data_IF_559265223308
#
_entry.id   IF_559265223308
#
_cell.length_a   1.000
_cell.length_b   1.000
_cell.length_c   1.000
_cell.angle_alpha   90.00
_cell.angle_beta   90.00
_cell.angle_gamma   90.00
#
_symmetry.space_group_name_H-M   'P 1'
#
loop_
_entity.id
_entity.type
_entity.pdbx_description
1 polymer ?
#
# COMPACT_ATOMS: atom_id res chain seq x y z
N UNK A 1 2.76 -5.34 -17.79
CA UNK A 1 2.91 -4.25 -17.63
C UNK A 1 1.36 -3.90 -17.51
N UNK A 2 0.99 -2.19 -16.47
CA UNK A 2 0.28 -1.99 -16.89
C UNK A 2 0.36 -0.25 -17.26
N UNK A 3 0.26 0.48 -17.78
CA UNK A 3 0.56 1.76 -18.19
C UNK A 3 -0.71 2.62 -18.17
N UNK A 4 -0.85 3.40 -17.36
CA UNK A 4 -1.95 4.33 -17.02
C UNK A 4 -1.33 5.70 -17.53
N UNK A 5 -2.08 6.68 -18.08
CA UNK A 5 -1.76 7.54 -18.95
C UNK A 5 -2.80 8.75 -19.47
N UNK A 6 -2.64 9.91 -18.60
CA UNK A 6 -3.45 10.67 -18.26
C UNK A 6 -4.54 10.94 -17.85
N UNK A 7 -4.99 9.94 -17.07
CA UNK A 7 -6.31 9.28 -16.78
C UNK A 7 -6.73 10.14 -15.73
N UNK A 8 -8.15 10.24 -16.94
CA UNK A 8 -9.47 11.57 -15.66
C UNK A 8 -11.06 10.58 -15.81
N UNK A 9 -11.58 10.74 -14.41
CA UNK A 9 -12.63 10.49 -14.22
C UNK A 9 -13.67 11.28 -13.72
N UNK A 10 -14.56 11.71 -14.69
CA UNK A 10 -15.58 12.94 -14.30
C UNK A 10 -16.66 12.44 -13.69
N UNK A 11 -17.57 12.70 -12.70
CA UNK A 11 -18.59 12.55 -12.09
C UNK A 11 -19.97 14.02 -12.28
N UNK A 12 -20.63 14.16 -13.20
CA UNK A 12 -20.62 15.56 -13.37
C UNK A 12 -19.61 16.49 -12.97
N UNK A 13 -19.61 17.37 -11.52
CA UNK A 13 -19.15 18.37 -11.51
C UNK A 13 -17.76 17.70 -10.50
N UNK A 14 -17.98 16.43 -9.98
CA UNK A 14 -16.65 16.02 -9.37
C UNK A 14 -16.02 15.50 -10.16
N UNK A 15 -14.57 15.53 -10.22
CA UNK A 15 -13.36 14.90 -10.80
C UNK A 15 -13.10 13.62 -9.42
N UNK A 16 -13.10 12.69 -9.67
CA UNK A 16 -12.93 11.68 -8.67
C UNK A 16 -11.15 11.07 -9.36
N UNK A 17 -10.96 11.24 -10.33
CA UNK A 17 -9.37 10.92 -10.72
C UNK A 17 -9.34 12.03 -11.81
N UNK A 18 -7.80 12.66 -11.29
CA UNK A 18 -7.23 13.55 -12.16
C UNK A 18 -6.47 13.70 -12.42
N UNK A 19 -5.79 13.57 -14.05
CA UNK A 19 -4.44 13.30 -14.68
C UNK A 19 -3.50 12.03 -13.61
N UNK A 20 -3.73 10.84 -13.75
CA UNK A 20 -3.30 9.76 -13.30
C UNK A 20 -2.18 9.30 -14.19
N UNK A 21 -0.61 9.16 -14.08
CA UNK A 21 -0.02 9.11 -14.78
C UNK A 21 1.05 7.97 -13.83
N UNK A 22 1.16 6.65 -14.07
CA UNK A 22 1.92 5.72 -13.37
C UNK A 22 1.76 4.60 -14.50
N UNK A 23 3.32 3.89 -14.14
CA UNK A 23 3.34 1.93 -14.59
C UNK A 23 3.66 1.31 -13.77
N UNK A 24 3.18 0.03 -13.56
CA UNK A 24 3.17 -1.00 -12.75
C UNK A 24 4.08 -1.88 -13.81
N UNK A 25 5.48 -2.47 -13.34
CA UNK A 25 6.39 -3.25 -13.68
C UNK A 25 6.04 -4.94 -13.41
N UNK A 26 6.21 -5.80 -14.62
CA UNK A 26 5.86 -7.19 -14.40
C UNK A 26 6.47 -7.60 -13.34
N UNK A 27 5.49 -8.80 -12.60
CA UNK A 27 6.15 -9.34 -11.29
C UNK A 27 6.62 -8.63 -10.43
N UNK A 28 6.03 -7.43 -9.76
CA UNK A 28 6.18 -6.64 -8.85
C UNK A 28 4.84 -6.82 -8.36
N UNK A 29 4.54 -6.16 -6.92
CA UNK A 29 3.94 -6.23 -6.03
C UNK A 29 3.23 -4.35 -5.85
N UNK A 30 2.50 -4.03 -6.33
CA UNK A 30 2.28 -2.64 -6.35
C UNK A 30 1.15 -2.01 -4.85
N UNK A 31 1.80 -1.78 -4.06
CA UNK A 31 0.28 -0.95 -3.24
C UNK A 31 -0.08 0.39 -3.51
N UNK A 32 -1.18 0.73 -3.69
CA UNK A 32 -2.06 1.91 -3.69
C UNK A 32 -3.03 2.26 -2.98
N UNK A 33 -2.02 3.34 -2.26
CA UNK A 33 -2.25 3.68 -0.80
C UNK A 33 -3.05 5.13 -0.96
N UNK A 34 -4.19 5.40 -0.34
CA UNK A 34 -4.66 6.93 0.11
C UNK A 34 -6.12 6.84 0.83
N UNK A 35 -6.49 7.86 1.30
CA UNK A 35 -7.59 7.96 2.02
C UNK A 35 -8.99 7.33 1.41
N UNK A 36 -9.98 7.30 2.22
CA UNK A 36 -11.46 6.97 1.86
C UNK A 36 -12.03 8.30 0.55
N UNK A 37 -12.38 7.97 -0.74
CA UNK A 37 -12.75 8.97 -1.51
C UNK A 37 -11.55 9.69 -2.14
N UNK A 38 -9.70 8.87 -1.89
CA UNK A 38 -9.36 9.41 -2.57
C UNK A 38 -8.78 9.09 -4.27
N UNK A 39 -10.17 8.22 -4.72
CA UNK A 39 -10.22 7.81 -6.34
C UNK A 39 -9.27 6.59 -6.35
N UNK A 40 -9.08 5.65 -5.46
CA UNK A 40 -8.57 4.30 -5.24
C UNK A 40 -9.29 3.18 -6.25
N UNK A 41 -10.61 3.17 -5.54
CA UNK A 41 -11.52 2.43 -6.14
C UNK A 41 -12.32 2.86 -7.67
N UNK A 42 -12.36 3.92 -7.68
CA UNK A 42 -12.23 4.30 -9.31
C UNK A 42 -11.56 4.13 -10.07
N UNK A 43 -9.85 4.43 -9.69
CA UNK A 43 -8.69 3.84 -10.37
C UNK A 43 -8.82 2.56 -10.94
N UNK A 44 -8.95 1.17 -9.97
CA UNK A 44 -9.57 -0.18 -10.07
C UNK A 44 -10.38 -0.12 -11.04
N UNK A 45 -11.66 0.08 -10.52
CA UNK A 45 -12.85 -0.39 -11.90
C UNK A 45 -12.74 0.43 -13.18
N UNK A 46 -11.33 1.20 -13.46
CA UNK A 46 -11.21 2.02 -15.05
C UNK A 46 -10.13 0.70 -15.47
N UNK A 47 -9.01 0.64 -14.94
CA UNK A 47 -7.93 -0.32 -15.02
C UNK A 47 -8.68 -1.91 -15.27
N UNK A 48 -9.95 -2.10 -14.87
CA UNK A 48 -10.33 -3.69 -14.78
C UNK A 48 -11.61 -3.13 -15.93
N UNK A 49 -11.60 -1.92 -16.33
CA UNK A 49 -12.85 -1.86 -18.24
C UNK A 49 -14.02 -2.02 -16.99
N UNK A 50 -14.33 -1.89 -16.13
CA UNK A 50 -15.61 -1.93 -15.03
C UNK A 50 -16.47 -0.46 -15.29
N UNK A 51 -15.71 0.04 -15.28
CA UNK A 51 -16.17 1.61 -15.85
C UNK A 51 -15.13 2.33 -16.77
N UNK A 52 -15.57 3.26 -17.83
CA UNK A 52 -14.98 3.58 -18.86
C UNK A 52 -14.21 5.39 -18.00
N UNK A 53 -12.70 5.28 -18.38
CA UNK A 53 -12.40 6.69 -18.88
C UNK A 53 -12.47 8.09 -19.11
N UNK A 54 -13.14 9.08 -18.37
CA UNK A 54 -13.53 10.43 -18.92
C UNK A 54 -12.47 10.93 -20.20
N UNK A 55 -11.29 10.77 -19.69
CA UNK A 55 -10.27 11.24 -20.38
C UNK A 55 -8.62 10.32 -20.06
N UNK A 56 -7.50 10.16 -20.87
CA UNK A 56 -6.86 8.96 -21.23
C UNK A 56 -6.81 7.73 -21.34
N UNK A 57 -5.72 7.21 -21.11
CA UNK A 57 -5.99 5.77 -21.77
C UNK A 57 -5.63 4.67 -20.52
N UNK A 58 -5.89 3.37 -20.65
CA UNK A 58 -4.84 1.93 -19.87
C UNK A 58 -4.43 1.33 -20.71
N UNK A 59 -3.34 1.01 -20.87
CA UNK A 59 -2.51 -0.29 -21.23
C UNK A 59 -2.34 -1.22 -20.79
N UNK A 60 -2.96 -2.49 -20.76
CA UNK A 60 -2.94 -3.58 -20.14
C UNK A 60 -1.78 -4.83 -21.10
N UNK A 61 -0.58 -4.97 -20.71
CA UNK A 61 0.46 -5.13 -21.51
C UNK A 61 0.47 -4.76 -23.14
N UNK A 62 0.12 -3.59 -23.54
CA UNK A 62 0.20 -2.77 -24.53
C UNK A 62 -0.91 -3.17 -25.57
N UNK A 63 -2.25 -3.76 -24.80
CA UNK A 63 -3.78 -3.59 -25.07
C UNK A 63 -4.04 -2.60 -24.69
N UNK A 64 -4.85 -1.72 -25.47
CA UNK A 64 -6.02 -0.36 -24.57
C UNK A 64 -7.18 -1.53 -24.26
N UNK A 65 -7.60 -1.28 -22.78
CA UNK A 65 -8.59 -1.69 -21.76
C UNK A 65 -10.11 -1.32 -22.52
N UNK A 66 -10.05 -0.52 -23.57
CA UNK A 66 -11.56 0.22 -24.21
C UNK A 66 -11.51 -0.21 -25.60
N UNK A 67 -10.53 0.07 -26.30
CA UNK A 67 -10.45 -0.89 -27.64
C UNK A 67 -10.42 -2.11 -27.66
N UNK A 68 -9.71 -2.57 -27.08
CA UNK A 68 -9.47 -4.45 -26.86
C UNK A 68 -9.56 -4.91 -25.39
N UNK A 69 -10.94 -4.94 -25.18
CA UNK A 69 -11.04 -5.24 -23.72
C UNK A 69 -10.99 -6.73 -23.47
N UNK A 70 -11.44 -7.56 -24.45
CA UNK A 70 -11.98 -9.08 -24.34
C UNK A 70 -10.09 -9.34 -24.04
N UNK A 71 -9.11 -8.87 -24.85
CA UNK A 71 -8.11 -9.45 -25.12
C UNK A 71 -7.29 -8.57 -23.17
N UNK A 72 -7.73 -7.59 -23.47
CA UNK A 72 -6.79 -7.18 -22.11
C UNK A 72 -7.21 -7.49 -20.61
N UNK A 73 -8.98 -7.91 -20.57
CA UNK A 73 -9.71 -8.35 -19.55
C UNK A 73 -8.96 -9.62 -19.21
N UNK A 74 -8.63 -10.43 -20.07
CA UNK A 74 -8.23 -11.86 -20.07
C UNK A 74 -7.16 -11.75 -19.04
N UNK A 75 -6.25 -10.97 -19.59
CA UNK A 75 -4.90 -10.99 -19.07
C UNK A 75 -5.29 -10.54 -17.08
N UNK A 76 -6.32 -9.90 -16.64
CA UNK A 76 -6.92 -9.61 -15.54
C UNK A 76 -7.71 -10.44 -14.66
N UNK A 77 -6.79 -10.63 -13.70
CA UNK A 77 -7.94 -11.73 -12.28
C UNK A 77 -8.05 -10.06 -11.42
N UNK A 78 -9.30 -10.11 -11.17
CA UNK A 78 -10.24 -8.87 -10.27
C UNK A 78 -10.69 -9.15 -8.63
N UNK A 79 -10.38 -8.69 -7.78
CA UNK A 79 -11.30 -9.24 -6.42
C UNK A 79 -11.74 -7.88 -5.94
N UNK A 80 -12.53 -7.85 -6.20
CA UNK A 80 -13.38 -6.27 -5.79
C UNK A 80 -13.36 -6.21 -3.97
N UNK A 81 -13.51 -5.17 -3.13
CA UNK A 81 -13.82 -5.28 -2.06
C UNK A 81 -14.63 -6.06 -1.64
N UNK A 82 -15.95 -6.40 -1.91
CA UNK A 82 -17.11 -7.19 -1.82
C UNK A 82 -17.19 -8.19 -2.95
N UNK A 83 -16.59 -9.02 -3.03
CA UNK A 83 -16.80 -10.02 -4.27
C UNK A 83 -18.29 -10.40 -3.89
N UNK A 84 -19.17 -10.02 -5.65
CA UNK A 84 -20.14 -10.68 -6.50
C UNK A 84 -20.52 -12.10 -5.95
N UNK A 85 -20.15 -12.96 -4.67
CA UNK A 85 -20.69 -14.70 -5.16
C UNK A 85 -21.61 -14.47 -4.61
N UNK A 86 -22.21 -15.89 -5.75
CA UNK A 86 -23.45 -16.10 -5.61
C UNK A 86 -23.72 -17.37 -4.08
N UNK A 87 -24.24 -16.97 -3.01
CA UNK A 87 -24.81 -17.46 -1.93
C UNK A 87 -25.35 -18.45 -1.83
N UNK A 88 -26.08 -19.37 -2.70
CA UNK A 88 -26.69 -20.27 -2.15
C UNK A 88 -25.92 -21.36 -3.79
N UNK A 89 -24.38 -21.04 -4.00
CA UNK A 89 -24.02 -22.01 -4.40
C UNK A 89 -23.03 -22.83 -3.82
N UNK A 90 -22.49 -24.05 -3.78
CA UNK A 90 -21.55 -24.43 -2.95
C UNK A 90 -19.51 -23.71 -3.65
N UNK A 91 -18.94 -23.80 -2.62
CA UNK A 91 -17.66 -22.85 -3.34
C UNK A 91 -17.63 -23.98 -5.11
N UNK A 92 -17.42 -25.30 -4.67
CA UNK A 92 -16.87 -25.74 -5.58
C UNK A 92 -17.91 -25.84 -7.06
N UNK A 93 -18.86 -25.32 -6.98
CA UNK A 93 -19.93 -24.66 -8.24
C UNK A 93 -20.00 -23.73 -8.67
N UNK A 94 -19.36 -23.24 -7.45
CA UNK A 94 -19.67 -21.15 -7.92
C UNK A 94 -17.64 -21.34 -8.75
N UNK A 95 -16.56 -21.78 -8.53
CA UNK A 95 -15.61 -21.75 -9.34
C UNK A 95 -15.73 -22.61 -10.50
N UNK A 96 -16.47 -23.79 -10.98
CA UNK A 96 -17.23 -23.91 -12.13
C UNK A 96 -17.57 -22.95 -12.94
N UNK A 97 -18.52 -22.71 -12.09
CA UNK A 97 -18.94 -21.59 -13.11
C UNK A 97 -18.53 -20.29 -13.43
N UNK A 98 -17.49 -20.13 -12.37
CA UNK A 98 -16.76 -18.74 -12.81
C UNK A 98 -15.75 -19.11 -13.88
N UNK A 99 -14.93 -20.52 -13.72
CA UNK A 99 -14.18 -20.98 -14.98
C UNK A 99 -14.50 -21.01 -16.10
N UNK A 100 -16.01 -21.26 -16.31
CA UNK A 100 -17.07 -21.68 -17.69
C UNK A 100 -17.84 -20.03 -17.83
N UNK A 101 -17.61 -19.02 -17.40
CA UNK A 101 -17.85 -17.67 -17.38
C UNK A 101 -16.79 -16.73 -18.04
N UNK A 102 -14.97 -17.56 -17.66
CA UNK A 102 -13.94 -17.05 -18.19
C UNK A 102 -13.12 -17.71 -19.14
N UNK A 103 -14.31 -18.65 -19.85
CA UNK A 103 -14.08 -19.46 -21.52
C UNK A 103 -12.89 -20.57 -21.13
N UNK A 104 -12.56 -21.05 -20.00
CA UNK A 104 -11.24 -21.86 -19.65
C UNK A 104 -11.28 -22.72 -20.51
N UNK A 105 -10.86 -23.63 -21.34
CA UNK A 105 -11.23 -25.20 -22.49
C UNK A 105 -11.60 -25.72 -21.27
N UNK A 106 -12.62 -26.86 -21.11
CA UNK A 106 -13.44 -27.82 -21.05
C UNK A 106 -12.11 -28.63 -19.86
N UNK A 107 -10.98 -29.00 -20.50
CA UNK A 107 -10.08 -29.95 -20.05
C UNK A 107 -9.15 -29.80 -19.05
N UNK A 108 -9.39 -28.22 -19.08
CA UNK A 108 -8.54 -27.68 -18.27
C UNK A 108 -9.06 -27.40 -16.65
N UNK A 109 -10.72 -26.76 -17.28
CA UNK A 109 -11.46 -25.85 -15.85
C UNK A 109 -11.06 -26.94 -14.44
N UNK A 110 -10.77 -28.83 -14.36
CA UNK A 110 -11.02 -29.23 -13.43
C UNK A 110 -9.37 -28.89 -12.66
N UNK A 111 -8.85 -28.86 -13.49
CA UNK A 111 -7.06 -29.16 -13.10
C UNK A 111 -6.84 -27.22 -12.31
N UNK A 112 -7.26 -26.41 -12.97
CA UNK A 112 -7.14 -25.62 -12.70
C UNK A 112 -7.96 -24.68 -11.51
N UNK A 113 -9.12 -25.23 -11.07
CA UNK A 113 -10.51 -25.08 -9.91
C UNK A 113 -9.08 -26.08 -9.11
N UNK A 114 -8.65 -27.21 -8.57
CA UNK A 114 -8.08 -27.43 -8.07
C UNK A 114 -6.70 -26.81 -7.33
N UNK A 115 -6.16 -26.28 -8.39
CA UNK A 115 -4.53 -25.36 -8.17
C UNK A 115 -5.10 -24.10 -7.39
N UNK A 116 -6.62 -23.34 -7.77
CA UNK A 116 -7.00 -22.21 -7.52
C UNK A 116 -7.60 -22.67 -5.82
N UNK A 117 -7.83 -23.55 -5.56
CA UNK A 117 -8.39 -23.68 -4.36
C UNK A 117 -7.45 -24.69 -3.53
N UNK A 118 -6.40 -24.84 -3.58
CA UNK A 118 -4.95 -25.06 -2.97
C UNK A 118 -4.91 -24.08 -2.51
N UNK A 119 -4.49 -22.93 -3.78
CA UNK A 119 -3.78 -21.63 -3.29
C UNK A 119 -4.66 -20.94 -2.28
N UNK A 120 -5.21 -20.86 -2.48
CA UNK A 120 -6.66 -20.25 -1.48
C UNK A 120 -6.60 -20.81 0.04
N UNK A 121 -6.49 -22.22 0.17
CA UNK A 121 -6.78 -22.52 1.27
C UNK A 121 -8.97 -22.80 1.16
N UNK A 122 -9.16 -23.65 0.24
CA UNK A 122 -10.26 -23.70 0.23
C UNK A 122 -10.80 -25.05 0.03
N UNK A 123 -9.97 -26.28 -0.20
CA UNK A 123 -10.17 -27.61 -0.24
C UNK A 123 -10.98 -27.97 0.83
N UNK A 124 -10.85 -27.65 1.67
CA UNK A 124 -11.76 -28.46 2.81
C UNK A 124 -13.08 -27.52 3.08
N UNK A 125 -13.55 -26.56 2.27
CA UNK A 125 -14.75 -25.64 2.06
C UNK A 125 -15.64 -25.82 1.04
N UNK A 126 -14.90 -27.31 0.28
CA UNK A 126 -15.35 -26.93 -1.50
C UNK A 126 -16.79 -27.66 -1.35
N UNK A 127 -17.76 -27.65 -0.60
CA UNK A 127 -18.87 -28.50 -0.66
C UNK A 127 -19.35 -27.86 0.25
N UNK A 128 -18.84 -26.69 0.96
CA UNK A 128 -20.01 -25.65 1.94
C UNK A 128 -20.92 -24.41 1.22
N UNK A 129 -21.60 -24.27 1.34
CA UNK A 129 -22.49 -23.24 1.24
C UNK A 129 -21.60 -21.80 1.04
N UNK A 130 -21.72 -21.39 0.33
CA UNK A 130 -21.28 -19.57 -0.10
C UNK A 130 -21.59 -18.81 1.06
N UNK A 131 -23.01 -18.89 1.69
CA UNK A 131 -23.84 -18.38 2.50
C UNK A 131 -23.29 -18.60 3.96
N UNK A 132 -22.39 -20.10 3.88
CA UNK A 132 -22.18 -20.25 5.38
C UNK A 132 -20.89 -20.20 5.66
N UNK A 133 -19.95 -19.44 4.78
CA UNK A 133 -18.34 -19.27 4.83
C UNK A 133 -18.42 -17.69 5.83
N UNK A 134 -17.33 -17.65 6.26
CA UNK A 134 -16.96 -16.65 7.29
C UNK A 134 -16.66 -15.43 6.47
N UNK A 135 -16.60 -14.49 6.73
CA UNK A 135 -15.66 -13.20 5.36
C UNK A 135 -14.49 -13.74 5.28
N UNK A 136 -13.71 -14.34 6.05
CA UNK A 136 -12.25 -14.32 5.23
C UNK A 136 -12.23 -15.42 4.50
N UNK A 137 -13.20 -16.29 4.58
CA UNK A 137 -13.67 -17.66 3.41
C UNK A 137 -13.69 -16.81 2.30
N UNK A 138 -14.97 -16.18 2.37
CA UNK A 138 -15.59 -15.72 1.51
C UNK A 138 -15.00 -14.57 0.45
N UNK A 139 -13.73 -14.13 1.23
CA UNK A 139 -12.39 -13.34 0.39
C UNK A 139 -11.77 -14.37 -0.42
N UNK A 140 -11.34 -15.59 0.65
CA UNK A 140 -10.74 -16.19 -0.52
C UNK A 140 -11.31 -17.00 -1.61
N UNK A 141 -12.94 -16.81 -1.57
CA UNK A 141 -13.21 -17.78 -2.47
C UNK A 141 -13.35 -16.21 -3.98
N UNK A 142 -13.38 -15.55 -3.44
CA UNK A 142 -13.09 -14.23 -4.65
C UNK A 142 -11.71 -14.13 -5.07
N UNK A 143 -11.01 -14.35 -4.19
CA UNK A 143 -9.57 -14.17 -4.78
C UNK A 143 -9.22 -16.09 -5.83
N UNK A 144 -9.28 -17.30 -4.97
CA UNK A 144 -10.02 -18.15 -5.94
C UNK A 144 -10.14 -17.80 -7.55
N UNK A 145 -11.58 -17.32 -7.64
CA UNK A 145 -12.22 -16.74 -9.05
C UNK A 145 -11.55 -15.66 -9.47
N UNK A 146 -10.66 -14.66 -8.82
CA UNK A 146 -9.72 -14.04 -9.79
C UNK A 146 -8.55 -15.00 -10.35
N UNK A 147 -7.69 -15.47 -9.94
CA UNK A 147 -6.57 -16.45 -10.08
C UNK A 147 -7.04 -17.62 -11.50
N UNK A 148 -8.89 -18.13 -10.95
CA UNK A 148 -8.78 -18.78 -12.75
C UNK A 148 -8.58 -17.83 -14.05
N UNK A 149 -7.82 -18.90 -14.84
CA UNK A 149 -7.52 -18.69 -16.03
C UNK A 149 -5.57 -18.14 -15.69
N UNK A 150 -5.13 -18.13 -14.53
CA UNK A 150 -3.68 -17.61 -14.63
C UNK A 150 -3.28 -16.11 -15.01
N UNK A 151 -4.35 -15.39 -14.61
CA UNK A 151 -3.96 -13.77 -15.38
C UNK A 151 -2.04 -13.23 -14.91
N UNK A 152 -2.21 -12.42 -15.75
CA UNK A 152 -0.51 -12.15 -15.94
C UNK A 152 -0.98 -10.92 -14.49
N UNK A 153 -1.73 -10.26 -14.46
CA UNK A 153 -2.11 -8.99 -13.60
C UNK A 153 -3.46 -9.88 -12.37
N UNK A 154 -3.01 -9.34 -11.40
CA UNK A 154 -3.71 -9.62 -10.54
C UNK A 154 -4.70 -8.25 -9.65
N UNK A 155 -5.41 -7.85 -9.45
CA UNK A 155 -5.92 -6.41 -8.72
C UNK A 155 -6.77 -7.13 -7.89
N UNK A 156 -6.61 -6.24 -6.37
CA UNK A 156 -7.36 -6.74 -5.31
C UNK A 156 -8.06 -5.10 -4.66
N UNK A 157 -8.83 -4.91 -4.72
CA UNK A 157 -9.46 -3.72 -4.03
C UNK A 157 -9.74 -4.09 -2.22
N UNK A 158 -9.08 -3.33 -1.55
CA UNK A 158 -9.34 -3.18 -0.15
C UNK A 158 -9.22 -5.24 0.62
N UNK A 159 -8.09 -5.88 -0.26
CA UNK A 159 -8.40 -7.56 -0.06
C UNK A 159 -8.51 -7.96 1.76
N UNK A 160 -8.54 -7.35 2.81
CA UNK A 160 -8.10 -7.44 4.32
C UNK A 160 -9.25 -6.49 4.70
N UNK A 161 -9.80 -5.98 4.48
CA UNK A 161 -10.94 -5.34 4.94
C UNK A 161 -12.16 -6.27 5.74
N UNK A 162 -12.18 -5.76 6.87
CA UNK A 162 -13.22 -6.46 7.85
C UNK A 162 -12.36 -7.80 8.24
N UNK A 163 -11.36 -8.50 7.79
CA UNK A 163 -10.52 -9.62 8.61
C UNK A 163 -10.11 -9.52 10.15
N UNK A 164 -10.49 -10.66 10.65
CA UNK A 164 -9.58 -10.30 11.83
C UNK A 164 -7.98 -10.91 11.49
N UNK A 165 -7.23 -10.23 12.48
CA UNK A 165 -5.76 -10.39 12.44
C UNK A 165 -4.94 -11.49 12.36
N UNK A 166 -5.54 -12.51 12.58
CA UNK A 166 -4.83 -13.93 12.02
C UNK A 166 -4.82 -14.47 10.40
N UNK A 167 -6.48 -13.69 10.19
CA UNK A 167 -6.86 -13.98 8.38
C UNK A 167 -6.01 -12.93 7.53
N UNK A 168 -5.52 -11.31 8.61
CA UNK A 168 -4.97 -10.54 7.92
C UNK A 168 -3.54 -11.44 7.12
N UNK A 169 -2.59 -11.40 8.12
CA UNK A 169 -1.77 -12.27 8.03
C UNK A 169 -1.68 -13.14 7.30
N UNK A 170 -2.68 -14.02 7.24
CA UNK A 170 -3.02 -15.35 6.02
C UNK A 170 -3.28 -14.80 4.43
N UNK A 171 -4.05 -13.76 4.68
CA UNK A 171 -3.87 -12.71 3.13
C UNK A 171 -2.99 -12.22 2.85
N UNK A 172 -1.79 -11.79 3.61
CA UNK A 172 -0.23 -10.81 2.85
C UNK A 172 0.42 -11.90 2.49
N UNK A 173 0.15 -13.00 3.56
CA UNK A 173 1.41 -14.33 3.15
C UNK A 173 0.92 -14.60 1.69
N UNK A 174 -0.40 -14.84 1.74
CA UNK A 174 -1.47 -15.41 0.03
C UNK A 174 -0.72 -14.16 -1.12
N UNK A 175 -1.00 -13.01 -0.53
CA UNK A 175 -0.60 -12.14 -1.98
C UNK A 175 1.35 -11.68 -1.95
N UNK A 176 1.75 -12.21 -1.40
CA UNK A 176 3.77 -12.42 -1.61
C UNK A 176 3.94 -13.80 -2.02
N UNK A 177 2.87 -14.90 -2.24
CA UNK A 177 2.98 -15.93 -3.04
C UNK A 177 2.98 -15.77 -4.42
N UNK A 178 1.57 -14.66 -4.29
CA UNK A 178 1.09 -15.07 -5.65
C UNK A 178 2.09 -13.71 -6.55
N UNK A 179 2.50 -12.76 -6.00
CA UNK A 179 3.81 -11.58 -6.53
C UNK A 179 4.97 -12.29 -7.00
N UNK A 180 5.17 -13.68 -6.96
CA UNK A 180 5.77 -14.41 -6.99
C UNK A 180 6.21 -15.03 -8.76
N UNK A 181 4.14 -15.02 -9.07
CA UNK A 181 4.27 -15.33 -10.51
C UNK A 181 3.65 -14.60 -11.27
N UNK A 182 3.24 -13.22 -10.53
CA UNK A 182 2.16 -12.80 -11.20
C UNK A 182 2.72 -11.16 -11.02
N UNK A 183 1.47 -9.94 -10.67
CA UNK A 183 2.17 -8.47 -11.17
C UNK A 183 0.89 -8.26 -10.47
N UNK A 184 1.15 -8.24 -8.98
CA UNK A 184 -0.32 -7.64 -8.13
C UNK A 184 -0.61 -5.79 -7.74
N UNK A 185 -1.51 -6.02 -8.26
CA UNK A 185 -1.77 -3.96 -7.22
C UNK A 185 -3.02 -4.46 -6.21
N UNK A 186 -2.64 -3.85 -5.29
CA UNK A 186 -3.37 -3.95 -4.14
C UNK A 186 -3.90 -2.59 -3.52
N UNK A 187 -5.00 -1.92 -3.47
CA UNK A 187 -5.66 -0.86 -2.53
C UNK A 187 -5.66 -1.31 -1.36
N UNK A 188 -5.37 -0.58 -0.40
CA UNK A 188 -5.43 -0.25 0.83
C UNK A 188 -5.64 0.94 1.44
N UNK A 189 -6.27 1.72 2.50
CA UNK A 189 -6.01 2.71 3.54
C UNK A 189 -5.18 2.31 4.60
N UNK A 190 -4.98 1.24 4.71
CA UNK A 190 -4.08 0.74 5.94
C UNK A 190 -2.29 0.38 5.41
N UNK A 191 -1.65 1.93 6.08
CA UNK A 191 0.38 1.88 5.53
C UNK A 191 0.61 0.36 5.69
N UNK A 192 0.33 -0.09 6.94
CA UNK A 192 1.50 -1.36 7.79
C UNK A 192 0.91 -2.55 6.61
N UNK A 193 -0.17 -2.20 5.92
CA UNK A 193 -0.94 -3.54 5.33
C UNK A 193 0.18 -3.46 3.71
N UNK A 194 0.29 -2.65 3.41
CA UNK A 194 1.31 -1.84 2.04
C UNK A 194 2.64 -2.03 2.03
N UNK A 195 2.73 -1.97 3.24
CA UNK A 195 4.50 -2.00 3.72
C UNK A 195 4.91 -3.42 3.71
N UNK A 196 3.84 -3.96 4.13
CA UNK A 196 4.55 -5.44 4.47
C UNK A 196 4.41 -6.17 3.41
N UNK A 197 3.88 -6.01 2.36
CA UNK A 197 3.06 -6.54 1.09
C UNK A 197 3.97 -6.11 -0.07
N UNK A 198 4.49 -5.17 -0.17
CA UNK A 198 4.38 -4.60 -1.05
C UNK A 198 6.02 -3.95 -1.70
N UNK A 199 6.34 -3.86 -2.88
CA UNK A 199 7.72 -3.68 -3.49
C UNK A 199 7.79 -1.99 -4.11
N UNK A 200 6.26 -1.79 -4.27
CA UNK A 200 6.24 -0.23 -4.84
C UNK A 200 5.05 0.39 -4.30
N UNK A 201 4.78 1.55 -3.98
CA UNK A 201 3.97 2.43 -3.32
C UNK A 201 3.33 3.73 -4.39
N UNK A 202 2.31 3.50 -4.81
CA UNK A 202 1.53 4.72 -5.51
C UNK A 202 0.87 5.00 -4.03
N UNK A 203 0.86 7.01 -3.67
CA UNK A 203 0.41 7.68 -2.93
C UNK A 203 -0.87 8.51 -3.74
N UNK A 204 -1.93 8.25 -3.50
CA UNK A 204 -2.86 9.17 -4.07
C UNK A 204 -4.17 9.64 -3.03
N UNK A 205 -4.07 11.51 -3.13
CA UNK A 205 -5.31 11.82 -2.99
C UNK A 205 -5.48 13.03 -3.78
N UNK A 206 -6.82 12.84 -3.57
CA UNK A 206 -8.22 13.77 -4.09
C UNK A 206 -8.15 13.57 -5.82
N UNK A 207 -7.65 12.23 -5.91
CA UNK A 207 -7.53 11.98 -7.77
C UNK A 207 -6.30 12.06 -8.25
N UNK A 208 -5.19 12.31 -7.02
CA UNK A 208 -3.97 13.16 -7.98
C UNK A 208 -2.75 11.69 -7.09
N UNK A 209 -1.72 11.42 -8.37
CA UNK A 209 -0.92 10.83 -8.02
C UNK A 209 0.30 11.31 -6.70
N UNK A 210 0.37 11.70 -5.44
CA UNK A 210 1.30 12.46 -4.66
C UNK A 210 2.37 12.11 -4.72
N UNK A 211 2.41 10.48 -4.65
CA UNK A 211 3.81 9.82 -4.47
C UNK A 211 4.01 8.67 -5.14
N UNK A 212 5.27 8.25 -5.58
CA UNK A 212 5.20 7.19 -6.19
C UNK A 212 6.82 5.86 -6.01
N UNK A 213 7.40 5.37 -4.74
CA UNK A 213 8.48 5.06 -4.33
C UNK A 213 8.16 3.82 -4.02
N UNK A 214 9.71 3.39 -3.59
CA UNK A 214 9.59 1.55 -2.75
C UNK A 214 8.99 2.64 -0.77
N UNK A 215 8.27 1.25 -0.29
CA UNK A 215 8.07 1.81 0.96
C UNK A 215 9.56 2.07 2.19
N UNK A 216 10.67 1.45 1.57
CA UNK A 216 12.08 2.04 1.99
C UNK A 216 12.59 3.79 1.93
N UNK A 217 12.32 3.83 0.28
CA UNK A 217 12.63 5.17 -0.34
C UNK A 217 11.67 6.42 0.38
N UNK A 218 10.03 5.94 0.31
CA UNK A 218 9.19 6.91 1.16
C UNK A 218 9.28 7.27 2.46
N UNK A 219 9.94 6.31 3.28
CA UNK A 219 10.19 6.49 4.29
C UNK A 219 11.07 7.54 4.54
N UNK A 220 12.51 7.41 3.89
CA UNK A 220 13.79 7.77 3.69
C UNK A 220 13.58 9.58 3.33
N UNK A 221 12.80 9.77 2.02
CA UNK A 221 12.58 11.08 1.20
C UNK A 221 11.82 11.89 2.24
N UNK A 222 10.87 11.17 2.90
CA UNK A 222 10.05 12.39 3.92
C UNK A 222 10.73 12.41 5.15
N UNK A 223 11.57 11.77 5.87
CA UNK A 223 12.33 11.76 7.04
C UNK A 223 13.56 12.94 6.70
N UNK A 224 13.67 13.55 5.45
CA UNK A 224 14.35 14.49 4.58
C UNK A 224 16.03 14.85 5.77
N UNK A 225 15.90 13.73 6.44
CA UNK A 225 17.50 13.65 7.69
C UNK A 225 17.18 12.37 8.09
N UNK A 226 18.64 12.03 8.17
CA UNK A 226 18.92 11.24 9.79
C UNK A 226 18.02 11.57 10.82
N UNK A 227 17.42 11.71 11.38
CA UNK A 227 17.11 11.59 12.71
C UNK A 227 17.57 10.62 13.51
N UNK A 228 17.55 11.13 14.91
CA UNK A 228 17.89 9.96 16.02
C UNK A 228 17.31 10.57 17.23
N UNK A 229 16.37 8.84 18.14
CA UNK A 229 16.24 9.36 18.62
C UNK A 229 16.99 9.11 20.32
N UNK A 230 17.00 9.84 21.28
CA UNK A 230 18.06 9.00 22.31
C UNK A 230 17.51 9.38 23.41
N UNK A 231 17.59 8.63 24.59
CA UNK A 231 16.79 8.61 25.38
C UNK A 231 18.42 8.63 26.85
N UNK A 232 18.69 9.79 27.46
CA UNK A 232 20.11 9.92 27.68
C UNK A 232 20.06 10.22 29.83
N UNK A 233 20.61 9.97 30.39
CA UNK A 233 20.49 10.05 31.77
C UNK A 233 21.81 11.41 32.49
N UNK A 234 21.08 12.05 32.80
CA UNK A 234 22.12 13.41 33.67
C UNK A 234 21.11 14.51 33.43
N UNK A 235 21.73 15.72 33.91
CA UNK A 235 20.95 17.59 33.67
C UNK A 235 20.89 17.60 32.10
N UNK A 236 19.49 17.75 32.24
CA UNK A 236 19.22 18.10 30.80
C UNK A 236 20.07 19.23 30.29
N UNK A 237 20.34 20.34 30.74
CA UNK A 237 21.07 21.24 30.45
C UNK A 237 22.84 20.93 29.97
N UNK A 238 23.16 20.00 30.43
CA UNK A 238 24.60 19.42 30.05
C UNK A 238 24.40 18.41 29.11
N UNK A 239 23.69 17.82 28.78
CA UNK A 239 23.20 16.86 27.35
C UNK A 239 22.78 17.92 26.59
N UNK A 240 22.20 18.67 26.38
CA UNK A 240 21.75 20.00 25.35
C UNK A 240 23.12 20.71 24.75
N UNK A 241 23.78 21.22 25.68
CA UNK A 241 25.19 21.48 25.64
C UNK A 241 26.18 21.06 25.06
N UNK A 242 26.50 19.45 25.51
CA UNK A 242 27.10 18.22 24.79
C UNK A 242 26.98 17.79 23.25
N UNK A 243 25.39 17.96 23.19
CA UNK A 243 25.10 17.72 21.54
C UNK A 243 25.05 18.69 20.83
N UNK A 244 24.95 20.71 21.56
CA UNK A 244 25.10 21.42 20.52
C UNK A 244 26.51 21.51 19.71
N UNK A 245 27.72 21.00 20.27
CA UNK A 245 28.78 20.89 20.12
C UNK A 245 29.05 19.94 19.00
N UNK A 246 28.27 19.09 18.33
CA UNK A 246 28.48 18.45 17.62
C UNK A 246 28.30 18.76 16.42
N UNK A 247 28.72 18.82 15.64
CA UNK A 247 29.15 19.22 13.82
C UNK A 247 27.59 18.00 13.42
N UNK A 248 27.13 18.92 12.26
CA UNK A 248 25.91 18.69 11.07
C UNK A 248 24.95 18.33 12.08
N UNK A 249 24.22 18.70 13.57
CA UNK A 249 23.45 18.48 14.27
C UNK A 249 22.90 20.01 13.52
N UNK A 250 21.41 19.72 13.23
CA UNK A 250 20.62 21.38 12.84
C UNK A 250 19.63 21.55 14.14
N UNK A 251 19.18 20.43 14.88
CA UNK A 251 18.08 20.53 16.11
C UNK A 251 17.77 19.25 16.86
N UNK A 252 17.63 19.88 17.72
CA UNK A 252 17.57 19.43 18.89
C UNK A 252 16.19 19.95 19.46
N UNK A 253 15.09 18.64 19.51
CA UNK A 253 13.80 18.63 20.45
C UNK A 253 13.84 17.75 21.65
N UNK A 254 13.55 18.26 22.84
CA UNK A 254 13.67 17.88 24.14
C UNK A 254 12.13 17.38 24.53
N UNK A 255 11.94 15.71 24.41
CA UNK A 255 10.70 15.59 25.52
C UNK A 255 10.75 15.14 26.33
N UNK A 256 10.14 15.16 27.50
CA UNK A 256 9.74 14.48 29.05
C UNK A 256 10.13 12.83 28.63
N UNK A 257 10.85 12.10 29.64
CA UNK A 257 11.35 10.89 29.51
C UNK A 257 10.33 9.98 30.88
N UNK A 258 9.72 8.94 30.42
CA UNK A 258 9.24 7.88 31.37
C UNK A 258 9.99 7.75 32.68
N UNK A 259 11.07 7.81 32.30
CA UNK A 259 12.34 7.05 33.15
C UNK A 259 12.97 8.27 34.13
N UNK A 260 13.16 7.91 35.04
CA UNK A 260 13.42 8.30 36.21
C UNK A 260 15.22 9.09 36.32
N UNK A 261 15.27 10.47 36.42
CA UNK A 261 16.72 10.72 35.94
C UNK A 261 17.46 10.87 34.32
N UNK A 262 16.13 10.39 33.92
CA UNK A 262 16.66 10.77 32.12
C UNK A 262 15.63 11.60 31.70
N UNK A 263 16.61 11.99 30.05
CA UNK A 263 15.60 12.83 29.28
C UNK A 263 15.71 12.53 27.66
N UNK A 264 14.35 12.33 27.18
CA UNK A 264 14.80 12.14 25.68
C UNK A 264 14.66 13.26 25.01
N UNK A 265 15.47 12.78 23.70
CA UNK A 265 15.88 13.67 22.84
C UNK A 265 15.67 13.49 21.46
N UNK A 266 15.19 14.17 20.50
CA UNK A 266 15.18 14.37 19.19
C UNK A 266 15.83 15.13 18.44
N UNK A 267 17.19 14.41 17.62
CA UNK A 267 17.99 15.21 17.30
C UNK A 267 17.77 15.12 15.94
N UNK A 268 17.77 15.99 14.84
CA UNK A 268 17.57 16.39 13.01
C UNK A 268 19.26 16.44 13.23
N UNK A 269 19.74 15.16 12.04
CA UNK A 269 21.34 15.93 11.42
C UNK A 269 21.11 16.28 10.14
N UNK A 270 21.99 16.84 9.92
CA UNK A 270 22.25 17.45 8.39
C UNK A 270 22.97 16.03 7.56
N UNK A 271 22.41 16.04 6.21
CA UNK A 271 23.11 15.07 5.65
C UNK A 271 22.80 13.78 5.53
N UNK A 272 23.65 12.56 5.02
CA UNK A 272 23.18 11.20 5.06
C UNK A 272 24.59 10.57 6.10
N UNK A 273 24.93 11.61 6.84
CA UNK A 273 26.33 10.65 7.38
C UNK A 273 25.50 10.00 8.91
N UNK A 274 26.21 8.88 9.43
CA UNK A 274 25.97 8.10 10.49
C UNK A 274 26.30 9.28 11.54
N UNK A 275 26.29 9.62 12.85
CA UNK A 275 26.32 10.67 13.47
C UNK A 275 26.32 9.63 15.45
N UNK A 276 25.92 8.83 15.26
CA UNK A 276 25.92 7.58 16.17
C UNK A 276 26.93 7.54 17.12
N UNK A 277 28.14 7.17 16.46
CA UNK A 277 29.58 7.73 17.12
C UNK A 277 29.88 8.76 17.75
N UNK A 278 29.77 9.73 17.20
CA UNK A 278 30.15 11.37 17.66
C UNK A 278 29.38 11.68 18.45
N UNK A 279 27.89 11.33 18.64
CA UNK A 279 27.11 12.04 19.70
C UNK A 279 27.49 11.06 20.81
N UNK A 280 27.81 9.34 20.66
CA UNK A 280 28.19 8.66 21.84
C UNK A 280 29.09 9.51 22.11
N UNK A 281 30.76 9.92 21.58
CA UNK A 281 31.74 10.42 22.40
C UNK A 281 31.21 11.59 23.33
N UNK A 282 30.39 12.22 22.32
CA UNK A 282 30.27 13.65 22.80
C UNK A 282 29.30 13.49 24.47
N UNK A 283 28.99 12.65 24.13
CA UNK A 283 28.01 12.44 25.92
C UNK A 283 29.08 11.91 27.11
N UNK A 284 29.65 10.92 26.05
CA UNK A 284 30.99 10.22 27.29
C UNK A 284 31.65 11.04 28.16
N UNK A 285 32.27 12.11 27.33
CA UNK A 285 32.94 13.73 27.64
C UNK A 285 32.51 13.99 29.03
N UNK A 286 31.06 14.40 29.12
CA UNK A 286 29.74 14.72 30.03
C UNK A 286 29.68 13.48 31.05
N UNK A 287 30.36 12.40 30.76
CA UNK A 287 29.69 11.34 32.03
C UNK A 287 28.26 11.42 31.47
N UNK A 288 27.33 11.65 30.49
CA UNK A 288 25.79 11.37 30.37
C UNK A 288 25.39 9.58 29.91
N UNK A 289 25.15 8.54 30.86
CA UNK A 289 25.01 7.60 29.65
C UNK A 289 23.92 7.35 28.77
N UNK A 290 24.36 6.90 27.76
CA UNK A 290 22.98 6.75 26.65
C UNK A 290 22.35 5.21 26.98
N UNK A 291 21.30 5.43 27.63
CA UNK A 291 19.98 4.28 27.86
C UNK A 291 19.26 4.15 26.64
N UNK A 292 19.25 4.77 25.69
CA UNK A 292 18.80 4.27 24.29
C UNK A 292 19.06 5.33 23.01
N UNK A 293 19.56 4.82 21.78
CA UNK A 293 20.03 5.37 20.57
C UNK A 293 19.46 4.67 19.60
N UNK A 294 18.37 4.76 18.74
CA UNK A 294 17.88 4.56 17.65
C UNK A 294 17.70 5.39 16.94
N UNK A 295 18.06 5.28 15.60
CA UNK A 295 17.33 6.28 14.37
C UNK A 295 16.07 6.43 14.12
N UNK A 296 15.20 7.20 14.33
CA UNK A 296 14.21 7.94 13.94
C UNK A 296 13.85 7.95 12.70
N UNK A 297 13.00 6.51 12.05
CA UNK A 297 12.48 6.83 11.09
C UNK A 297 11.11 7.04 11.06
N UNK A 298 10.55 8.47 10.50
CA UNK A 298 9.45 8.39 9.92
C UNK A 298 8.58 7.27 9.21
N UNK A 299 7.50 6.61 10.36
CA UNK A 299 6.42 5.66 9.91
C UNK A 299 5.99 6.43 8.74
N UNK A 300 5.19 5.27 7.37
CA UNK A 300 4.76 5.98 6.09
C UNK A 300 3.75 6.32 6.59
N UNK A 301 2.91 5.87 7.74
CA UNK A 301 1.57 7.32 7.98
C UNK A 301 1.79 7.91 8.58
N UNK A 302 3.46 8.28 9.04
CA UNK A 302 3.58 9.82 9.35
C UNK A 302 3.83 10.67 8.18
N UNK A 303 4.81 10.12 7.01
CA UNK A 303 4.80 10.54 5.22
C UNK A 303 3.47 10.78 4.97
N UNK A 304 2.53 9.66 5.09
CA UNK A 304 0.81 10.17 4.47
C UNK A 304 0.86 11.11 4.75
N UNK A 305 0.48 11.46 6.35
CA UNK A 305 0.13 12.57 6.87
C UNK A 305 0.33 13.95 6.38
N UNK A 306 1.72 13.98 5.94
CA UNK A 306 2.29 15.16 5.54
C UNK A 306 1.71 15.55 4.32
N UNK A 307 2.30 14.35 3.53
CA UNK A 307 1.89 14.36 2.12
C UNK A 307 0.22 14.79 1.98
N UNK A 308 -0.54 14.66 2.25
CA UNK A 308 -1.59 14.78 2.15
C UNK A 308 -2.31 16.23 3.08
N UNK A 309 -1.82 16.71 4.38
CA UNK A 309 -1.66 17.40 4.65
C UNK A 309 -0.92 18.95 4.36
N UNK A 310 -0.33 18.74 3.79
CA UNK A 310 0.83 19.63 2.80
C UNK A 310 -0.24 20.57 1.62
N UNK A 311 -1.00 19.54 0.83
CA UNK A 311 -1.36 20.28 -0.20
C UNK A 311 -3.11 21.29 0.68
N UNK A 312 -3.31 20.62 1.40
CA UNK A 312 -4.33 21.46 2.19
C UNK A 312 -3.68 23.25 2.46
N UNK A 313 -2.78 22.99 2.93
CA UNK A 313 -2.02 24.01 3.10
C UNK A 313 -1.64 25.35 1.64
N UNK A 314 -1.16 24.45 1.12
CA UNK A 314 -0.91 25.14 -0.33
C UNK A 314 -2.10 25.76 -1.26
N UNK A 315 -3.23 24.50 -0.79
CA UNK A 315 -4.44 25.17 -1.33
C UNK A 315 -5.41 26.48 -1.01
N UNK A 316 -5.36 26.38 0.44
CA UNK A 316 -5.55 27.59 0.93
C UNK A 316 -4.85 28.61 0.81
N UNK A 317 -3.47 28.56 0.97
CA UNK A 317 -2.68 30.02 0.21
C UNK A 317 -2.95 30.40 -1.22
N UNK A 318 -3.30 29.51 -2.23
CA UNK A 318 -3.75 30.11 -3.55
C UNK A 318 -5.33 30.85 -3.54
N UNK A 319 -6.27 30.12 -2.50
CA UNK A 319 -7.33 30.50 -2.45
C UNK A 319 -7.53 31.96 -1.71
N UNK A 320 -6.24 32.36 -0.90
CA UNK A 320 -6.00 33.86 -0.25
C UNK A 320 -5.28 34.28 -1.09
N UNK A 321 -4.42 34.19 -2.34
CA UNK A 321 -4.16 34.99 -3.42
C UNK A 321 -4.85 35.44 -4.20
N UNK A 322 -6.02 34.91 -4.45
CA UNK A 322 -7.00 35.26 -5.55
C UNK A 322 -8.19 36.40 -5.14
N UNK A 323 -7.91 36.81 -3.90
CA UNK A 323 -8.92 37.44 -3.31
C UNK A 323 -8.14 38.55 -3.07
#
# INVERSE_FOLDING_TARGET
MIEVKNLVKKYGDHTAVDHLNFTVEKGKIYGFLGPNGAGKSTTMNMITGYIASTEGEILIDGHNILDEPEVAKKKIGYLPEIPPLYQDMTVLEYLKFAAELKAIPKEEREKNIKEVMLTTKLEDMKRRLIKNLSKGYKQRVGLAQALLGYPEVIILDEPTVGLDPKQIIEIRDLIKSLGKKHTVILSSHILSEVSAVCDHVLIIDKGRLVASDTPENLSKVMTGMNSLELTVKGEEAVIREALGMVENIENIVYHSSMTEGAHDFTIKISGDMDMRENIFFALCEVKCPILRMQPTNMSLEEVFLKLTNDEEKLQDKKMEGEK
#
